data_IF_745432166849
#
_entry.id   IF_745432166849
#
_cell.length_a   1.000
_cell.length_b   1.000
_cell.length_c   1.000
_cell.angle_alpha   90.00
_cell.angle_beta   90.00
_cell.angle_gamma   90.00
#
_symmetry.space_group_name_H-M   'P 1'
#
loop_
_entity.id
_entity.type
_entity.pdbx_description
1 polymer ?
#
# COMPACT_ATOMS: atom_id res chain seq x y z
N UNK A 1 26.24 -2.08 -15.88
CA UNK A 1 25.11 -2.33 -16.10
C UNK A 1 25.58 -3.84 -15.90
N UNK A 2 24.50 -5.02 -15.46
CA UNK A 2 24.67 -6.43 -15.66
C UNK A 2 22.81 -6.77 -15.85
N UNK A 3 22.98 -6.72 -17.31
CA UNK A 3 21.66 -7.34 -17.81
C UNK A 3 21.49 -8.39 -17.66
N UNK A 4 20.64 -9.10 -16.44
CA UNK A 4 20.83 -10.46 -15.79
C UNK A 4 19.27 -10.96 -17.04
N UNK A 5 19.29 -11.10 -17.71
CA UNK A 5 18.54 -12.20 -18.50
C UNK A 5 18.52 -13.67 -18.47
N UNK A 6 18.23 -13.22 -16.57
CA UNK A 6 17.39 -14.70 -16.40
C UNK A 6 16.58 -14.96 -16.52
N UNK A 7 16.39 -16.36 -16.67
CA UNK A 7 14.91 -17.17 -17.52
C UNK A 7 13.95 -16.37 -16.62
N UNK A 8 12.60 -16.39 -17.00
CA UNK A 8 11.57 -16.27 -16.03
C UNK A 8 11.70 -17.33 -15.31
N UNK A 9 11.18 -17.00 -14.00
CA UNK A 9 11.37 -18.29 -13.19
C UNK A 9 10.27 -19.35 -13.45
N UNK A 10 10.19 -21.06 -12.59
CA UNK A 10 9.71 -22.07 -13.66
C UNK A 10 8.29 -21.24 -12.81
N UNK A 11 7.98 -20.98 -11.49
CA UNK A 11 6.82 -21.18 -10.92
C UNK A 11 5.84 -20.31 -11.65
N UNK A 12 6.80 -19.09 -11.84
CA UNK A 12 5.36 -18.13 -12.94
C UNK A 12 4.61 -18.75 -13.85
N UNK A 13 5.36 -20.44 -14.69
CA UNK A 13 4.82 -21.20 -15.94
C UNK A 13 4.00 -22.02 -14.76
N UNK A 14 4.15 -22.58 -13.15
CA UNK A 14 3.37 -23.53 -12.67
C UNK A 14 2.25 -22.84 -12.51
N UNK A 15 1.78 -21.47 -12.26
CA UNK A 15 0.72 -20.83 -12.47
C UNK A 15 0.26 -20.88 -10.53
N UNK A 16 1.62 -21.28 -9.88
CA UNK A 16 1.03 -21.26 -7.72
C UNK A 16 2.26 -20.24 -7.82
N UNK A 17 1.76 -18.94 -7.68
CA UNK A 17 2.66 -17.67 -7.05
C UNK A 17 2.24 -17.20 -5.48
N UNK A 18 3.19 -17.48 -4.71
CA UNK A 18 3.40 -17.20 -3.35
C UNK A 18 2.89 -15.25 -3.31
N UNK A 19 2.85 -14.47 -2.38
CA UNK A 19 2.90 -13.29 -2.98
C UNK A 19 3.30 -12.81 -1.21
N UNK A 20 3.99 -11.55 -1.08
CA UNK A 20 4.09 -10.77 0.19
C UNK A 20 3.37 -8.98 0.12
N UNK A 21 2.58 -9.36 0.24
CA UNK A 21 1.67 -8.33 0.66
C UNK A 21 1.95 -7.27 1.66
N UNK A 22 2.06 -5.48 1.28
CA UNK A 22 2.66 -4.60 2.35
C UNK A 22 1.31 -3.93 3.15
N UNK A 23 0.78 -3.70 4.04
CA UNK A 23 0.08 -3.34 5.13
C UNK A 23 0.28 -1.79 4.84
N UNK A 24 1.20 -1.23 5.91
CA UNK A 24 1.24 -0.27 6.26
C UNK A 24 2.97 -0.26 6.53
N UNK A 25 3.68 0.97 6.74
CA UNK A 25 4.74 1.38 7.26
C UNK A 25 4.64 2.33 7.96
N UNK A 26 4.98 2.18 9.51
CA UNK A 26 5.14 2.96 10.23
C UNK A 26 6.29 3.48 10.90
N UNK A 27 6.90 4.58 11.19
CA UNK A 27 7.49 5.61 11.58
C UNK A 27 7.82 5.33 13.31
N UNK A 28 8.47 4.89 13.83
CA UNK A 28 8.96 4.95 15.23
C UNK A 28 10.45 5.58 15.70
N UNK A 29 10.19 6.60 16.91
CA UNK A 29 11.22 7.15 16.85
C UNK A 29 11.80 7.18 18.57
N UNK A 30 13.27 6.53 18.45
CA UNK A 30 13.33 6.18 20.01
C UNK A 30 13.16 7.59 21.38
N UNK A 31 13.44 7.01 22.19
CA UNK A 31 13.06 8.17 23.60
C UNK A 31 14.55 8.84 23.71
N UNK A 32 15.32 8.86 22.93
CA UNK A 32 16.46 10.23 23.00
C UNK A 32 16.44 10.59 21.83
N UNK A 33 15.40 11.95 21.99
CA UNK A 33 14.95 13.13 21.17
C UNK A 33 15.60 14.20 20.87
N UNK A 34 16.85 14.85 21.38
CA UNK A 34 17.58 15.70 21.56
C UNK A 34 17.55 16.32 19.49
N UNK A 35 17.80 15.28 18.92
CA UNK A 35 17.59 16.01 17.34
C UNK A 35 16.42 15.20 16.33
N UNK A 36 15.47 14.94 16.48
CA UNK A 36 14.52 14.56 15.97
C UNK A 36 13.50 14.65 16.49
N UNK A 37 12.66 15.64 16.20
CA UNK A 37 10.79 16.55 16.82
C UNK A 37 9.84 15.79 15.69
N UNK A 38 8.77 15.70 16.63
CA UNK A 38 7.85 15.98 15.36
C UNK A 38 7.41 17.32 15.55
N UNK A 39 6.48 17.88 14.00
CA UNK A 39 6.22 16.87 13.05
C UNK A 39 7.53 16.48 12.31
N UNK A 40 8.00 14.91 11.68
CA UNK A 40 9.03 14.94 10.81
C UNK A 40 8.31 14.73 9.05
N UNK A 41 9.40 15.96 8.36
CA UNK A 41 9.27 15.83 7.24
C UNK A 41 10.48 14.86 6.43
N UNK A 42 9.30 13.74 5.78
CA UNK A 42 10.19 12.58 5.52
C UNK A 42 9.84 12.48 3.77
N UNK A 43 11.41 11.68 3.13
CA UNK A 43 11.46 11.51 2.02
C UNK A 43 12.52 10.22 2.16
N UNK A 44 12.37 9.83 0.09
CA UNK A 44 13.18 9.11 0.12
C UNK A 44 12.25 7.74 -0.84
N UNK A 45 12.52 6.58 -0.75
CA UNK A 45 12.18 5.03 -1.04
C UNK A 45 12.02 4.22 0.06
N UNK A 46 11.05 3.71 -0.01
CA UNK A 46 11.12 1.95 0.26
C UNK A 46 10.62 1.29 -1.22
N UNK A 47 11.13 0.40 -1.36
CA UNK A 47 10.84 -0.70 -2.70
C UNK A 47 11.44 -2.30 -2.27
N UNK A 48 10.61 -3.31 -2.99
CA UNK A 48 10.39 -4.34 -2.73
C UNK A 48 11.31 -4.79 -4.11
N UNK A 49 12.51 -6.14 -3.68
CA UNK A 49 12.75 -6.82 -5.15
C UNK A 49 12.48 -8.10 -4.89
N UNK A 50 11.88 -8.84 -6.03
CA UNK A 50 11.40 -10.21 -5.92
C UNK A 50 12.29 -10.68 -7.26
N UNK A 51 12.01 -11.86 -7.30
CA UNK A 51 12.59 -12.57 -8.14
C UNK A 51 12.17 -12.94 -9.28
N UNK A 52 11.02 -11.95 -10.07
CA UNK A 52 10.64 -12.30 -11.26
C UNK A 52 11.09 -11.33 -11.92
N UNK A 53 11.65 -9.71 -11.66
CA UNK A 53 12.14 -9.04 -12.78
C UNK A 53 13.42 -8.60 -11.63
N UNK A 54 13.67 -8.88 -10.15
CA UNK A 54 14.92 -8.26 -9.80
C UNK A 54 15.08 -6.88 -9.56
N UNK A 55 13.92 -5.62 -10.56
CA UNK A 55 13.70 -4.45 -10.19
C UNK A 55 13.22 -4.26 -8.98
N UNK A 56 13.01 -2.59 -9.08
CA UNK A 56 12.24 -1.97 -7.61
C UNK A 56 10.71 -1.96 -8.07
N UNK A 57 10.09 -2.97 -7.31
CA UNK A 57 8.90 -2.67 -7.08
C UNK A 57 8.94 -1.44 -5.52
N UNK A 58 8.43 -0.50 -6.25
CA UNK A 58 8.28 0.74 -5.17
C UNK A 58 7.18 0.66 -4.03
N UNK A 59 7.37 0.73 -3.31
CA UNK A 59 5.75 1.16 -2.02
C UNK A 59 5.93 2.16 -1.61
N UNK A 60 6.74 2.98 -1.66
CA UNK A 60 6.90 4.62 -1.28
C UNK A 60 7.90 5.48 -1.67
N UNK A 61 7.47 6.26 -2.13
CA UNK A 61 8.53 7.48 -2.90
C UNK A 61 8.18 8.94 -2.57
N UNK A 62 8.79 9.68 -2.00
CA UNK A 62 8.98 11.18 -2.10
C UNK A 62 10.19 11.40 -2.18
N UNK A 63 10.29 12.74 -3.04
CA UNK A 63 10.99 13.56 -3.36
C UNK A 63 11.49 14.58 -1.77
N UNK A 64 12.46 15.07 -1.91
CA UNK A 64 12.70 16.23 -0.95
C UNK A 64 12.01 17.42 -0.70
N UNK A 65 11.32 17.91 -2.39
CA UNK A 65 10.68 19.12 -2.14
C UNK A 65 9.41 18.48 -1.85
N UNK A 66 9.29 17.38 -2.42
CA UNK A 66 7.51 17.25 -1.81
C UNK A 66 7.48 15.98 -1.01
N UNK A 67 8.24 16.09 0.04
CA UNK A 67 8.24 15.26 1.76
C UNK A 67 6.84 15.42 1.97
N UNK A 68 6.57 13.99 2.21
CA UNK A 68 5.34 13.58 3.29
C UNK A 68 5.74 14.36 5.03
N UNK A 69 5.07 15.17 5.60
CA UNK A 69 4.62 15.52 6.91
C UNK A 69 4.02 14.55 7.72
N UNK A 70 4.81 13.55 8.50
CA UNK A 70 4.52 12.63 9.31
C UNK A 70 4.46 13.38 11.16
N UNK A 71 3.39 13.37 12.07
CA UNK A 71 3.11 13.50 13.57
C UNK A 71 3.09 12.23 14.37
N UNK A 72 3.12 12.40 15.84
CA UNK A 72 3.26 11.04 16.55
C UNK A 72 1.82 10.61 16.10
N UNK A 73 0.47 11.12 16.17
CA UNK A 73 -0.79 10.32 16.33
C UNK A 73 -0.83 10.28 15.01
N UNK A 74 -0.10 10.44 14.25
CA UNK A 74 -0.24 9.84 12.07
C UNK A 74 1.28 9.60 11.87
N UNK A 75 2.27 8.33 12.01
CA UNK A 75 3.49 8.32 11.62
C UNK A 75 3.54 7.63 10.66
N UNK A 76 2.54 7.31 9.88
CA UNK A 76 2.41 6.46 8.72
C UNK A 76 2.62 6.68 7.41
N UNK A 77 3.57 5.70 6.58
CA UNK A 77 4.14 6.67 5.42
C UNK A 77 2.86 6.43 4.42
N UNK A 78 1.91 6.99 3.67
CA UNK A 78 1.48 6.93 2.16
C UNK A 78 1.55 6.27 1.27
N UNK A 79 1.63 5.10 1.53
CA UNK A 79 2.01 4.33 0.02
C UNK A 79 1.60 4.34 -1.00
N UNK A 80 2.29 4.75 -2.28
CA UNK A 80 1.99 4.51 -3.34
C UNK A 80 1.89 3.18 -4.66
N UNK A 81 2.55 2.14 -3.70
CA UNK A 81 2.81 1.26 -4.43
C UNK A 81 2.12 -0.46 -3.46
N UNK A 82 2.40 -1.35 -4.33
CA UNK A 82 3.29 -1.51 -5.15
C UNK A 82 2.48 -1.59 -6.63
N UNK A 83 3.43 -1.44 -7.64
CA UNK A 83 2.90 -1.01 -8.87
C UNK A 83 2.37 -2.51 -9.62
N UNK A 84 2.81 -3.83 -9.09
CA UNK A 84 2.55 -4.97 -9.27
C UNK A 84 2.45 -6.07 -7.60
N UNK A 85 1.76 -6.70 -7.87
CA UNK A 85 2.52 -8.11 -7.16
C UNK A 85 3.33 -8.29 -6.87
N UNK A 86 3.89 -8.31 -5.33
CA UNK A 86 4.94 -8.99 -4.96
C UNK A 86 5.28 -10.97 -5.34
N UNK A 87 5.87 -10.89 -6.02
CA UNK A 87 6.05 -12.27 -6.10
C UNK A 87 6.85 -13.29 -5.09
N UNK A 88 6.69 -13.73 -4.13
CA UNK A 88 7.40 -14.46 -3.28
C UNK A 88 7.72 -16.24 -2.78
N UNK A 89 8.07 -16.83 -4.25
CA UNK A 89 8.77 -18.13 -4.39
C UNK A 89 10.05 -17.93 -4.19
N UNK A 90 10.53 -17.07 -4.34
CA UNK A 90 11.88 -17.08 -3.39
C UNK A 90 12.18 -15.86 -2.76
N UNK A 91 13.42 -15.74 -1.56
CA UNK A 91 13.22 -14.53 -0.54
C UNK A 91 13.77 -13.28 -1.37
N UNK A 92 12.65 -12.73 -0.69
CA UNK A 92 12.45 -11.26 -1.35
C UNK A 92 13.43 -9.83 -0.48
N UNK A 93 13.97 -9.30 -1.40
CA UNK A 93 14.73 -7.93 -0.76
C UNK A 93 13.75 -6.83 -0.53
N UNK A 94 13.71 -6.47 0.85
CA UNK A 94 13.29 -4.64 0.98
C UNK A 94 14.57 -4.17 1.07
N UNK A 95 14.35 -3.06 -0.06
CA UNK A 95 15.41 -1.73 0.56
C UNK A 95 14.60 -0.36 0.92
N UNK A 96 15.12 -0.13 1.90
CA UNK A 96 15.02 1.48 2.50
C UNK A 96 15.63 2.61 2.77
N UNK A 97 15.65 3.48 1.96
CA UNK A 97 16.42 4.58 2.03
C UNK A 97 15.27 5.86 2.44
N UNK A 98 15.38 6.12 3.92
CA UNK A 98 14.76 7.55 4.04
C UNK A 98 15.17 8.50 4.74
N UNK A 99 14.77 9.51 4.71
CA UNK A 99 15.81 10.55 5.32
C UNK A 99 14.50 11.63 5.96
N UNK A 100 14.97 12.20 6.75
CA UNK A 100 14.58 13.36 7.46
C UNK A 100 14.62 14.80 6.82
N UNK A 101 13.88 16.31 6.26
CA UNK A 101 14.47 17.17 5.71
C UNK A 101 15.08 18.01 6.37
N UNK A 102 16.27 18.31 6.52
CA UNK A 102 16.96 19.77 7.40
C UNK A 102 16.55 20.94 6.49
N UNK A 103 16.45 21.91 7.15
CA UNK A 103 16.28 23.19 7.02
C UNK A 103 17.07 23.66 5.40
N UNK A 104 18.51 22.80 5.15
CA UNK A 104 19.07 22.64 3.98
C UNK A 104 19.32 21.38 3.68
N UNK A 105 19.57 21.12 2.53
CA UNK A 105 20.13 19.69 1.97
C UNK A 105 21.43 19.31 2.81
N UNK A 106 22.13 19.83 3.22
CA UNK A 106 23.73 19.43 3.91
C UNK A 106 22.99 19.15 5.31
N UNK A 107 22.09 19.50 5.84
CA UNK A 107 21.07 19.04 7.21
C UNK A 107 20.28 17.90 7.17
N UNK A 108 20.03 17.48 6.23
CA UNK A 108 19.18 16.12 5.87
C UNK A 108 19.66 14.95 6.59
N UNK A 109 19.28 14.15 7.05
CA UNK A 109 19.50 13.13 8.14
C UNK A 109 19.19 11.96 8.00
N UNK A 110 19.67 10.47 7.34
CA UNK A 110 18.95 9.63 7.31
C UNK A 110 18.40 8.95 8.28
N UNK A 111 17.49 8.75 8.41
CA UNK A 111 16.39 7.97 8.88
C UNK A 111 16.61 6.26 8.76
N UNK A 112 16.81 5.90 7.87
CA UNK A 112 17.16 4.44 7.55
C UNK A 112 17.82 4.29 6.00
N UNK A 113 18.81 3.18 6.30
CA UNK A 113 19.53 3.15 5.06
C UNK A 113 20.18 1.81 5.03
N UNK A 114 18.73 0.63 4.80
CA UNK A 114 19.31 -0.45 5.33
C UNK A 114 18.75 -1.50 3.96
N UNK A 115 18.88 -2.51 3.72
CA UNK A 115 17.83 -3.74 2.77
C UNK A 115 18.11 -4.64 3.78
N UNK A 116 17.20 -5.46 3.71
CA UNK A 116 16.72 -7.07 4.20
C UNK A 116 16.51 -7.86 3.74
N UNK A 117 16.98 -9.11 3.33
CA UNK A 117 16.07 -10.43 2.69
C UNK A 117 15.30 -10.86 3.88
N UNK A 118 13.86 -10.77 3.43
CA UNK A 118 12.56 -12.00 3.63
C UNK A 118 12.53 -13.41 3.60
N UNK A 119 13.21 -14.08 4.31
CA UNK A 119 12.99 -15.62 3.68
C UNK A 119 11.50 -15.86 3.43
N UNK A 120 11.29 -16.81 2.81
CA UNK A 120 10.44 -18.19 2.35
C UNK A 120 9.42 -18.35 4.01
N UNK A 121 8.23 -18.54 4.20
CA UNK A 121 7.92 -18.74 5.16
C UNK A 121 7.64 -18.15 6.56
N UNK A 122 7.84 -16.70 6.29
CA UNK A 122 7.71 -15.69 7.21
C UNK A 122 6.32 -15.42 7.39
N UNK A 123 5.75 -15.91 7.23
CA UNK A 123 3.83 -16.43 7.26
C UNK A 123 3.63 -14.72 7.76
N UNK A 124 3.04 -14.25 8.94
CA UNK A 124 2.46 -13.05 9.20
C UNK A 124 3.16 -12.04 10.26
N UNK A 125 4.47 -11.35 9.72
CA UNK A 125 5.47 -11.05 10.48
C UNK A 125 5.59 -9.79 10.31
N UNK A 126 5.94 -8.95 10.89
CA UNK A 126 6.40 -7.54 10.97
C UNK A 126 7.86 -7.43 10.55
N UNK A 127 8.18 -6.49 9.21
CA UNK A 127 10.06 -6.56 9.19
C UNK A 127 10.18 -5.11 10.03
N UNK A 128 10.90 -5.06 10.65
CA UNK A 128 11.81 -4.25 11.76
C UNK A 128 13.13 -3.70 11.15
N UNK A 129 13.40 -2.52 10.69
CA UNK A 129 14.57 -1.74 10.39
C UNK A 129 15.10 -1.02 11.39
N UNK A 130 16.48 -0.68 11.75
CA UNK A 130 16.99 -0.25 12.67
C UNK A 130 17.77 1.16 12.12
N UNK A 131 17.31 1.90 12.20
CA UNK A 131 18.11 3.21 11.93
C UNK A 131 19.23 3.67 12.86
N UNK A 132 19.60 4.53 12.70
CA UNK A 132 20.69 5.72 12.95
C UNK A 132 19.56 6.44 14.14
N UNK A 133 20.29 6.20 15.82
CA UNK A 133 19.89 6.89 16.80
C UNK A 133 18.51 6.68 17.87
N UNK A 134 18.32 5.01 17.59
CA UNK A 134 17.19 4.41 17.73
C UNK A 134 16.34 4.74 16.86
N UNK A 135 16.08 5.57 16.08
CA UNK A 135 14.62 5.39 14.67
C UNK A 135 14.49 3.90 14.86
N UNK A 136 13.51 3.54 14.09
CA UNK A 136 12.70 2.34 13.74
C UNK A 136 11.32 2.66 12.73
N UNK A 137 11.99 1.60 12.04
CA UNK A 137 10.85 1.24 10.28
C UNK A 137 9.84 -0.10 10.67
N UNK A 138 8.60 0.47 10.98
CA UNK A 138 8.17 -1.32 11.04
C UNK A 138 7.30 -1.20 9.76
N UNK A 139 7.30 -2.43 9.30
CA UNK A 139 6.95 -2.69 7.92
C UNK A 139 5.51 -3.68 8.15
N UNK A 140 4.43 -3.37 8.23
CA UNK A 140 3.68 -4.98 8.60
C UNK A 140 3.09 -5.41 7.28
N UNK A 141 3.68 -7.01 6.97
CA UNK A 141 3.47 -7.59 5.91
C UNK A 141 2.87 -9.22 6.20
N UNK A 142 2.21 -9.69 5.12
CA UNK A 142 1.38 -10.81 5.01
C UNK A 142 1.80 -11.43 3.98
N UNK A 143 2.54 -12.84 4.12
CA UNK A 143 2.59 -13.64 3.23
C UNK A 143 1.41 -14.71 2.78
N UNK A 144 0.98 -14.72 1.37
CA UNK A 144 -0.10 -14.99 0.94
C UNK A 144 0.22 -16.32 0.19
N UNK A 145 -0.83 -17.40 -0.18
CA UNK A 145 -0.26 -18.75 -1.00
C UNK A 145 -1.19 -18.81 -1.98
N UNK A 146 -0.60 -19.49 -3.24
CA UNK A 146 -1.33 -19.26 -4.16
C UNK A 146 -2.17 -18.17 -4.37
N UNK A 147 -1.51 -16.98 -4.91
CA UNK A 147 -2.52 -15.94 -5.34
C UNK A 147 -2.31 -15.45 -6.40
N UNK A 148 -3.24 -14.39 -6.56
CA UNK A 148 -3.53 -13.72 -8.34
C UNK A 148 -3.47 -12.06 -7.71
N UNK A 149 -3.27 -11.14 -8.69
CA UNK A 149 -3.20 -10.27 -8.80
C UNK A 149 -4.20 -9.12 -8.69
N UNK A 150 -5.30 -8.24 -8.10
CA UNK A 150 -6.05 -8.02 -8.55
C UNK A 150 -5.62 -6.27 -8.88
N UNK A 151 -6.09 -5.65 -9.60
CA UNK A 151 -5.94 -4.40 -9.78
C UNK A 151 -7.24 -3.95 -9.53
N UNK A 152 -7.03 -2.38 -8.55
CA UNK A 152 -8.47 -2.03 -8.66
C UNK A 152 -8.77 -0.42 -8.87
N UNK A 153 -10.19 -0.39 -9.40
CA UNK A 153 -10.25 0.39 -9.84
C UNK A 153 -11.79 1.35 -9.20
N UNK A 154 -12.25 2.45 -8.98
CA UNK A 154 -12.67 3.36 -8.00
C UNK A 154 -13.35 3.87 -8.68
N UNK A 155 -14.99 4.30 -9.40
CA UNK A 155 -15.68 5.48 -9.84
C UNK A 155 -16.76 5.76 -9.40
N UNK A 156 -16.81 7.08 -9.38
CA UNK A 156 -18.71 7.61 -9.28
C UNK A 156 -19.15 7.11 -10.46
N UNK A 157 -20.35 6.70 -10.63
CA UNK A 157 -21.12 5.77 -11.16
C UNK A 157 -22.27 6.14 -11.32
N UNK A 158 -22.88 6.71 -10.03
CA UNK A 158 -24.56 7.13 -9.90
C UNK A 158 -24.10 8.39 -8.74
N UNK A 159 -24.93 9.55 -8.95
CA UNK A 159 -25.41 10.01 -7.43
C UNK A 159 -24.46 11.55 -8.16
N UNK A 160 -24.74 12.41 -6.77
CA UNK A 160 -23.76 13.87 -6.79
C UNK A 160 -22.71 13.11 -5.28
N UNK A 161 -21.56 12.98 -5.34
CA UNK A 161 -20.59 13.38 -4.15
C UNK A 161 -20.80 14.19 -2.91
N UNK A 162 -20.84 13.42 -2.12
CA UNK A 162 -21.25 14.81 -0.88
C UNK A 162 -19.77 15.58 -0.66
N UNK A 163 -20.41 16.65 -0.55
CA UNK A 163 -18.88 17.59 0.20
C UNK A 163 -18.99 17.42 1.68
N UNK A 164 -17.40 17.86 1.85
CA UNK A 164 -16.61 17.60 3.34
C UNK A 164 -17.05 16.18 3.69
N UNK A 165 -17.60 15.69 2.84
CA UNK A 165 -17.45 14.12 3.45
C UNK A 165 -15.82 13.68 3.87
N UNK A 166 -15.22 12.89 4.64
CA UNK A 166 -14.23 12.54 4.72
C UNK A 166 -14.31 10.86 4.65
N UNK A 167 -13.12 9.86 4.37
CA UNK A 167 -13.28 8.46 4.24
C UNK A 167 -12.12 7.92 3.40
N UNK A 168 -12.59 6.45 3.87
CA UNK A 168 -11.55 5.99 2.90
C UNK A 168 -11.99 4.38 2.51
N UNK A 169 -11.63 4.21 1.32
CA UNK A 169 -11.51 2.99 0.20
C UNK A 169 -10.41 2.19 0.93
N UNK A 170 -10.39 0.58 1.20
CA UNK A 170 -9.69 -0.08 1.49
C UNK A 170 -10.12 -1.55 1.07
N UNK A 171 -9.42 -2.25 0.21
CA UNK A 171 -9.35 -3.55 0.43
C UNK A 171 -8.61 -4.95 0.93
N UNK A 172 -9.68 -6.03 1.61
CA UNK A 172 -8.64 -6.54 2.61
C UNK A 172 -8.71 -8.63 1.84
N UNK A 173 -8.56 -9.39 2.05
CA UNK A 173 -8.85 -10.85 1.41
C UNK A 173 -9.88 -11.68 2.88
N UNK A 174 -10.40 -12.17 2.63
CA UNK A 174 -11.34 -12.97 3.21
C UNK A 174 -10.69 -13.68 4.07
N UNK A 175 -9.78 -14.22 4.22
CA UNK A 175 -8.72 -14.72 4.69
C UNK A 175 -8.10 -14.19 5.83
N UNK A 176 -7.70 -12.95 5.91
CA UNK A 176 -7.58 -11.73 6.64
C UNK A 176 -8.38 -10.30 6.59
N UNK A 177 -9.59 -9.88 7.17
CA UNK A 177 -10.61 -9.20 6.83
C UNK A 177 -10.03 -7.82 7.77
N UNK A 178 -9.28 -7.85 8.82
CA UNK A 178 -8.85 -6.97 9.71
C UNK A 178 -7.04 -6.31 9.49
N UNK A 179 -6.99 -7.08 8.26
CA UNK A 179 -4.97 -6.68 6.96
C UNK A 179 -6.44 -5.63 6.08
N UNK A 180 -5.96 -4.19 6.43
CA UNK A 180 -6.39 -3.49 5.27
C UNK A 180 -5.35 -2.87 4.47
N UNK A 181 -5.54 -2.93 3.05
CA UNK A 181 -5.09 -2.01 1.78
C UNK A 181 -5.87 -0.89 1.72
N UNK A 182 -5.14 0.18 2.08
CA UNK A 182 -5.69 1.66 2.24
C UNK A 182 -5.41 1.66 0.39
N UNK A 183 -6.61 2.31 -0.08
CA UNK A 183 -6.84 2.49 -1.71
C UNK A 183 -7.08 4.17 -1.90
N UNK A 184 -7.86 4.80 -1.31
CA UNK A 184 -8.13 6.05 -1.28
C UNK A 184 -8.70 6.55 -0.06
N UNK A 185 -7.83 7.93 0.53
CA UNK A 185 -8.04 8.63 1.56
C UNK A 185 -8.78 9.80 0.65
N UNK A 186 -10.09 10.02 1.31
CA UNK A 186 -11.04 11.69 0.66
C UNK A 186 -10.86 12.03 1.87
N UNK A 187 -11.40 13.62 1.86
CA UNK A 187 -11.92 14.70 2.37
C UNK A 187 -10.78 15.11 3.20
N UNK A 188 -9.62 15.31 2.94
CA UNK A 188 -8.43 15.94 3.82
C UNK A 188 -8.31 17.34 3.04
N UNK A 189 -7.22 17.96 3.61
CA UNK A 189 -7.12 19.33 2.45
C UNK A 189 -6.16 19.28 1.26
N UNK A 190 -5.57 17.66 0.78
CA UNK A 190 -4.98 17.21 -0.08
C UNK A 190 -6.10 17.53 -1.78
N UNK A 191 -7.54 17.82 -1.57
CA UNK A 191 -8.08 18.85 -2.79
C UNK A 191 -8.42 16.84 -3.72
N UNK A 192 -9.82 16.91 -3.97
CA UNK A 192 -10.52 16.30 -5.04
C UNK A 192 -9.75 14.92 -4.74
N UNK A 193 -10.22 13.98 -4.11
CA UNK A 193 -10.36 12.57 -4.53
C UNK A 193 -10.44 12.16 -5.62
N UNK A 194 -11.73 12.99 -6.19
CA UNK A 194 -12.24 11.91 -7.26
C UNK A 194 -12.40 13.45 -8.59
N UNK A 195 -11.63 12.71 -9.68
CA UNK A 195 -11.38 13.50 -10.65
C UNK A 195 -12.77 14.05 -11.50
N UNK A 196 -12.96 15.31 -12.29
CA UNK A 196 -13.86 15.61 -12.99
C UNK A 196 -14.86 14.07 -14.36
N UNK A 197 -13.58 13.23 -14.17
CA UNK A 197 -14.36 12.24 -14.90
C UNK A 197 -15.35 10.92 -14.62
N UNK A 198 -14.93 11.35 -13.10
CA UNK A 198 -15.93 10.58 -11.55
C UNK A 198 -14.45 9.56 -11.47
N UNK A 199 -13.89 9.65 -11.65
CA UNK A 199 -12.89 8.40 -11.27
C UNK A 199 -12.12 9.16 -9.95
N UNK A 200 -11.60 7.78 -9.43
CA UNK A 200 -11.06 8.98 -7.79
C UNK A 200 -9.96 8.25 -8.29
N UNK A 201 -8.74 9.23 -7.28
CA UNK A 201 -7.67 9.32 -7.30
C UNK A 201 -7.04 7.81 -6.27
N UNK A 202 -6.30 7.48 -6.88
CA UNK A 202 -5.87 6.16 -5.46
C UNK A 202 -4.52 6.23 -5.28
N UNK A 203 -4.31 5.96 -3.99
CA UNK A 203 -3.33 5.75 -3.39
C UNK A 203 -2.60 4.51 -3.56
N UNK A 204 -3.39 3.63 -4.44
CA UNK A 204 -3.10 2.49 -4.13
C UNK A 204 -3.87 1.17 -5.44
N UNK A 205 -3.30 1.05 -6.12
CA UNK A 205 -3.80 -0.06 -7.15
C UNK A 205 -4.09 -1.71 -6.74
N UNK A 206 -2.99 -2.25 -6.94
CA UNK A 206 -2.71 -3.35 -6.36
C UNK A 206 -3.26 -4.41 -4.74
N UNK A 207 -3.57 -4.98 -5.07
CA UNK A 207 -3.81 -6.27 -3.79
C UNK A 207 -3.57 -7.41 -4.14
N UNK A 208 -2.73 -8.41 -3.74
CA UNK A 208 -2.71 -9.79 -4.05
C UNK A 208 -3.74 -10.57 -3.24
N UNK A 209 -4.41 -11.78 -3.54
CA UNK A 209 -5.53 -12.16 -3.06
C UNK A 209 -5.00 -13.99 -3.26
N UNK A 210 -5.33 -14.88 -2.69
CA UNK A 210 -5.36 -16.32 -2.44
C UNK A 210 -6.13 -16.65 -3.69
N UNK A 211 -6.12 -17.47 -4.51
CA UNK A 211 -6.99 -18.16 -5.96
C UNK A 211 -8.37 -18.35 -5.54
N UNK A 212 -8.29 -19.37 -4.69
CA UNK A 212 -9.57 -20.03 -3.97
C UNK A 212 -10.62 -19.03 -3.14
N UNK A 213 -10.06 -18.49 -2.73
CA UNK A 213 -9.89 -16.96 -1.57
C UNK A 213 -10.90 -15.73 -2.49
N UNK A 214 -11.44 -14.54 -1.23
CA UNK A 214 -12.09 -13.60 -1.99
C UNK A 214 -11.62 -12.57 -1.71
N UNK A 215 -11.59 -10.93 -2.40
CA UNK A 215 -11.11 -9.71 -2.29
C UNK A 215 -12.71 -9.10 -1.73
N UNK A 216 -12.68 -8.42 -0.25
CA UNK A 216 -13.25 -7.44 -0.12
C UNK A 216 -12.81 -6.04 -0.56
N UNK A 217 -13.63 -5.39 -1.12
CA UNK A 217 -13.50 -3.80 -1.31
C UNK A 217 -14.25 -2.76 -0.22
N UNK A 218 -13.83 -2.34 0.83
CA UNK A 218 -14.52 -1.74 1.85
C UNK A 218 -14.59 -0.18 1.74
N UNK A 219 -15.51 0.96 2.01
CA UNK A 219 -15.79 2.05 1.80
C UNK A 219 -16.11 2.19 3.95
N UNK A 220 -15.41 3.38 4.36
CA UNK A 220 -16.02 4.05 5.61
C UNK A 220 -15.89 5.18 5.27
N UNK A 221 -16.77 6.10 5.93
CA UNK A 221 -16.99 7.56 5.60
C UNK A 221 -17.75 8.10 7.28
N UNK A 222 -17.06 9.68 7.17
CA UNK A 222 -17.39 10.40 8.52
C UNK A 222 -17.19 11.76 8.32
N UNK A 223 -18.15 12.42 8.67
CA UNK A 223 -18.20 13.95 8.64
C UNK A 223 -17.96 14.32 10.24
N UNK A 224 -17.73 15.47 10.30
CA UNK A 224 -17.57 16.24 11.83
C UNK A 224 -17.12 14.96 12.72
N UNK A 225 -16.55 14.78 12.78
CA UNK A 225 -16.44 12.81 13.71
C UNK A 225 -17.20 12.04 14.04
N UNK A 226 -18.56 11.95 12.85
CA UNK A 226 -19.03 11.08 13.13
C UNK A 226 -18.98 10.18 12.19
N UNK A 227 -19.58 9.11 12.24
CA UNK A 227 -19.30 7.96 11.14
C UNK A 227 -20.93 8.13 10.36
N UNK A 228 -20.89 8.31 8.95
CA UNK A 228 -21.76 8.62 8.27
C UNK A 228 -21.61 6.97 7.23
N UNK A 229 -21.09 6.38 7.10
CA UNK A 229 -21.04 4.92 6.39
C UNK A 229 -20.15 4.05 7.42
N UNK A 230 -20.63 3.63 8.13
CA UNK A 230 -19.72 2.52 9.14
C UNK A 230 -19.13 1.79 8.51
N UNK A 231 -19.57 0.64 7.64
CA UNK A 231 -18.76 -0.23 7.14
C UNK A 231 -19.75 -0.93 5.72
N UNK A 232 -19.51 -0.09 4.03
CA UNK A 232 -20.67 -0.96 3.43
C UNK A 232 -19.30 -1.31 2.43
N UNK A 233 -19.38 -2.78 1.86
CA UNK A 233 -18.33 -3.76 1.40
C UNK A 233 -18.75 -4.47 0.12
N UNK A 234 -18.34 -4.61 -0.86
CA UNK A 234 -18.37 -5.59 -1.97
C UNK A 234 -17.44 -6.93 -2.37
N UNK A 235 -17.87 -7.89 -2.07
CA UNK A 235 -16.65 -9.24 -2.29
C UNK A 235 -16.72 -9.41 -4.16
N UNK A 236 -15.64 -10.38 -4.17
CA UNK A 236 -15.43 -10.50 -5.54
C UNK A 236 -14.60 -11.94 -5.51
N UNK A 237 -14.92 -12.95 -5.82
CA UNK A 237 -14.28 -13.95 -6.30
C UNK A 237 -12.97 -13.70 -6.56
N UNK A 238 -11.64 -14.69 -6.39
CA UNK A 238 -11.09 -14.36 -7.33
C UNK A 238 -10.59 -15.28 -8.54
N UNK A 239 -10.23 -14.32 -9.76
CA UNK A 239 -10.10 -15.29 -10.70
C UNK A 239 -8.52 -15.34 -11.07
N UNK A 240 -8.44 -16.17 -12.13
CA UNK A 240 -6.52 -16.27 -12.83
C UNK A 240 -6.28 -15.29 -13.80
N UNK A 241 -7.87 -15.04 -14.19
CA UNK A 241 -7.44 -13.36 -15.46
C UNK A 241 -8.99 -12.95 -15.99
N UNK A 242 -8.91 -12.13 -16.11
CA UNK A 242 -10.10 -11.29 -16.82
C UNK A 242 -10.67 -10.10 -15.34
N UNK A 243 -11.47 -9.69 -15.52
CA UNK A 243 -12.70 -8.48 -15.28
C UNK A 243 -13.63 -8.95 -13.83
N UNK A 244 -14.15 -8.46 -13.11
CA UNK A 244 -14.99 -8.31 -12.07
C UNK A 244 -15.74 -6.80 -11.88
N UNK A 245 -16.98 -6.89 -11.42
CA UNK A 245 -17.74 -5.57 -11.22
C UNK A 245 -18.75 -5.84 -10.38
N UNK A 246 -18.67 -4.65 -9.59
CA UNK A 246 -19.36 -4.40 -8.52
C UNK A 246 -19.98 -3.01 -8.27
N UNK A 247 -20.34 -2.49 -7.22
CA UNK A 247 -20.60 -1.45 -6.83
C UNK A 247 -21.02 -1.06 -4.99
N UNK A 248 -20.85 -0.19 -4.69
CA UNK A 248 -20.62 0.17 -3.35
C UNK A 248 -21.16 0.99 -3.12
N UNK A 249 -22.32 1.30 -2.24
CA UNK A 249 -23.27 2.80 -1.82
C UNK A 249 -22.25 3.40 -0.93
N UNK A 250 -22.04 4.98 -0.94
CA UNK A 250 -21.69 5.44 0.32
C UNK A 250 -22.60 6.96 0.29
N UNK A 251 -23.01 6.71 1.09
CA UNK A 251 -24.48 8.02 1.12
C UNK A 251 -25.82 7.75 0.10
N UNK A 252 -25.73 8.61 -0.99
CA UNK A 252 -26.53 9.07 -2.51
C UNK A 252 -25.92 8.52 -3.48
N UNK A 253 -24.52 8.14 -3.52
CA UNK A 253 -23.42 7.96 -4.23
C UNK A 253 -23.50 6.39 -4.70
N UNK A 254 -23.58 5.74 -5.90
CA UNK A 254 -23.16 4.61 -6.19
C UNK A 254 -21.54 4.99 -6.93
N UNK A 255 -20.83 3.75 -6.31
CA UNK A 255 -19.02 3.89 -6.32
C UNK A 255 -19.61 2.45 -7.09
N UNK A 256 -19.08 2.55 -8.56
CA UNK A 256 -18.53 1.16 -9.45
C UNK A 256 -16.86 0.75 -8.92
N UNK A 257 -16.83 -0.72 -8.48
CA UNK A 257 -15.34 -0.85 -8.30
C UNK A 257 -15.69 -2.54 -9.38
N UNK A 258 -14.43 -2.00 -10.10
CA UNK A 258 -13.62 -2.64 -11.27
C UNK A 258 -12.39 -3.29 -11.07
N UNK A 259 -12.55 -4.57 -10.94
CA UNK A 259 -10.83 -5.32 -10.70
C UNK A 259 -11.02 -5.90 -11.60
N UNK A 260 -9.57 -5.77 -12.29
CA UNK A 260 -8.79 -6.29 -13.05
C UNK A 260 -7.54 -7.62 -12.48
N UNK A 261 -7.92 -8.71 -13.07
CA UNK A 261 -7.34 -9.93 -12.57
C UNK A 261 -6.29 -10.51 -13.10
N UNK A 262 -4.93 -10.62 -13.06
CA UNK A 262 -3.96 -11.25 -13.52
C UNK A 262 -3.15 -12.09 -12.46
N UNK A 263 -2.44 -13.43 -13.25
CA UNK A 263 -1.37 -13.90 -12.62
C UNK A 263 -0.45 -13.18 -12.22
N UNK A 264 0.06 -14.02 -11.26
CA UNK A 264 1.59 -13.01 -10.66
C UNK A 264 2.76 -13.59 -11.22
#
# INVERSE_FOLDING_TARGET
MIYTNKHVPQYVYDGRSNSLQTYYIKIEVGTRPADIQWPLQVFGVVAVRDSIDSMRNIIFYRDRDDCQTLTEEDPCLALTGPSRAVGMNEPVTIEAELKVKGAVKSKDRYFILEAKAVPLDWGSRDVEFTGTRGSRLKIALGELHNCVEAIIFLRVIGGTWPAGLQGHFAASTAESPNKKVLLIAFGGDDGESIRGDGNMTHLRHVVSVEDSGELIVSVRAWRDGQAVVDQEEVQFKAKLSGRSFGSLNVCSCHVGVLVAWSRI
#
